data_IF_062910652032
#
_entry.id   IF_062910652032
#
_cell.length_a   1.000
_cell.length_b   1.000
_cell.length_c   1.000
_cell.angle_alpha   90.00
_cell.angle_beta   90.00
_cell.angle_gamma   90.00
#
_symmetry.space_group_name_H-M   'P 1'
#
loop_
_entity.id
_entity.type
_entity.pdbx_description
1 polymer ?
#
# COMPACT_ATOMS: atom_id res chain seq x y z
N UNK A 1 3.57 14.16 -9.19
CA UNK A 1 2.89 14.40 -7.59
C UNK A 1 2.49 13.32 -6.75
N UNK A 2 3.04 12.83 -5.96
CA UNK A 2 3.24 11.38 -5.17
C UNK A 2 1.54 11.95 -5.10
N UNK A 3 0.55 12.46 -4.66
CA UNK A 3 -1.28 12.36 -4.05
C UNK A 3 -2.01 12.02 -5.85
N UNK A 4 -1.32 12.19 -6.79
CA UNK A 4 -2.09 11.48 -8.02
C UNK A 4 -2.22 9.84 -7.88
N UNK A 5 -1.01 9.47 -7.52
CA UNK A 5 -0.47 8.35 -7.71
C UNK A 5 -1.77 7.73 -6.80
N UNK A 6 -2.04 8.51 -5.52
CA UNK A 6 -2.72 8.02 -4.16
C UNK A 6 -4.16 7.53 -4.75
N UNK A 7 -4.40 8.96 -5.38
CA UNK A 7 -5.83 9.35 -5.51
C UNK A 7 -6.52 8.27 -6.43
N UNK A 8 -5.55 7.51 -7.10
CA UNK A 8 -6.23 6.63 -8.33
C UNK A 8 -6.10 5.24 -7.61
N UNK A 9 -6.26 5.16 -6.58
CA UNK A 9 -6.03 4.36 -5.40
C UNK A 9 -7.76 3.70 -5.11
N UNK A 10 -8.43 2.76 -4.97
CA UNK A 10 -9.28 2.41 -4.60
C UNK A 10 -9.46 3.57 -2.62
N UNK A 11 -10.61 3.91 -1.99
CA UNK A 11 -10.25 4.53 -0.67
C UNK A 11 -9.70 3.62 0.28
N UNK A 12 -9.92 2.44 0.04
CA UNK A 12 -9.83 1.61 1.07
C UNK A 12 -8.33 1.41 1.05
N UNK A 13 -7.68 1.10 -0.61
CA UNK A 13 -6.00 0.63 -0.37
C UNK A 13 -4.96 1.96 0.08
N UNK A 14 -6.08 3.21 -0.38
CA UNK A 14 -5.27 4.57 -0.44
C UNK A 14 -5.08 4.92 1.34
N UNK A 15 -6.02 4.57 2.14
CA UNK A 15 -6.55 4.51 3.65
C UNK A 15 -4.94 3.43 4.26
N UNK A 16 -5.02 2.26 3.72
CA UNK A 16 -3.67 1.28 3.73
C UNK A 16 -2.57 1.63 3.48
N UNK A 17 -2.62 2.10 2.52
CA UNK A 17 -0.84 3.00 2.29
C UNK A 17 -0.85 3.89 2.93
N UNK A 18 -1.47 5.05 4.09
CA UNK A 18 -1.49 5.93 4.44
C UNK A 18 -1.43 5.63 5.61
N UNK A 19 -1.88 4.41 6.12
CA UNK A 19 -1.51 3.67 7.81
C UNK A 19 -0.53 3.10 7.70
N UNK A 20 0.26 2.48 6.87
CA UNK A 20 1.37 1.71 6.84
C UNK A 20 2.66 3.21 6.55
N UNK A 21 2.31 3.79 5.86
CA UNK A 21 3.26 5.07 5.64
C UNK A 21 3.56 6.08 7.20
N UNK A 22 2.20 5.95 7.95
CA UNK A 22 2.54 6.63 8.84
C UNK A 22 2.95 5.39 10.53
N UNK A 23 2.94 4.31 10.11
CA UNK A 23 3.26 3.29 11.19
C UNK A 23 4.89 2.99 10.80
N UNK A 24 5.72 3.92 9.84
CA UNK A 24 6.81 3.82 9.25
C UNK A 24 7.37 2.50 9.19
N UNK A 25 6.34 1.66 8.34
CA UNK A 25 6.28 0.17 7.73
C UNK A 25 6.19 0.05 6.43
N UNK A 26 5.87 0.85 5.71
CA UNK A 26 6.34 1.06 4.29
C UNK A 26 6.94 2.94 3.87
N UNK A 27 7.72 2.88 2.74
CA UNK A 27 8.59 4.11 2.10
C UNK A 27 7.32 4.24 0.97
N UNK A 28 7.73 5.59 1.07
CA UNK A 28 7.03 6.29 -0.20
C UNK A 28 7.57 5.48 -1.60
N UNK A 29 8.78 5.71 -1.74
CA UNK A 29 8.58 4.99 -2.95
C UNK A 29 8.34 3.13 -3.31
N UNK A 30 8.07 2.79 -2.34
CA UNK A 30 7.31 1.41 -2.35
C UNK A 30 6.41 1.35 -2.54
N UNK A 31 5.37 2.58 -1.88
CA UNK A 31 4.20 2.43 -1.95
C UNK A 31 3.35 3.17 -3.33
N UNK A 32 4.59 3.71 -4.48
CA UNK A 32 4.37 4.26 -5.68
C UNK A 32 4.35 3.29 -6.70
N UNK A 33 5.85 1.92 -6.04
CA UNK A 33 5.57 0.86 -7.21
C UNK A 33 4.76 0.18 -7.20
N UNK A 34 4.34 0.11 -5.57
CA UNK A 34 3.36 -0.91 -5.25
C UNK A 34 1.65 -0.68 -6.34
N UNK A 35 1.30 0.71 -6.38
CA UNK A 35 0.30 1.47 -6.90
C UNK A 35 0.42 1.13 -8.26
N UNK A 36 1.78 1.40 -8.94
CA UNK A 36 2.04 1.42 -9.95
C UNK A 36 2.28 -0.06 -10.54
N UNK A 37 2.21 -1.09 -10.03
CA UNK A 37 1.96 -2.32 -10.13
C UNK A 37 0.35 -3.22 -10.13
N UNK A 38 -0.02 -2.51 -8.80
CA UNK A 38 -1.84 -2.52 -9.32
C UNK A 38 -2.61 -2.23 -10.10
N UNK A 39 -1.89 -0.70 -10.90
CA UNK A 39 -2.89 -0.35 -12.20
C UNK A 39 -2.26 -1.79 -13.31
N UNK A 40 -1.41 -2.09 -13.02
CA UNK A 40 -1.07 -3.61 -14.31
C UNK A 40 -1.71 -4.40 -14.07
N UNK A 41 -1.94 -4.98 -12.72
CA UNK A 41 -2.25 -6.53 -12.53
C UNK A 41 -3.22 -6.37 -11.68
N UNK A 42 -3.81 -5.37 -11.33
CA UNK A 42 -5.20 -5.32 -10.50
C UNK A 42 -5.19 -6.22 -9.22
N UNK A 43 -6.22 -5.73 -8.31
CA UNK A 43 -5.75 -7.19 -7.18
C UNK A 43 -5.65 -5.99 -6.13
N UNK A 44 -5.74 -5.91 -4.66
CA UNK A 44 -5.56 -5.25 -3.45
C UNK A 44 -4.44 -4.81 -3.58
N UNK A 45 -4.20 -3.63 -2.55
CA UNK A 45 -2.54 -2.95 -2.66
C UNK A 45 -2.12 -3.77 -2.00
N UNK A 46 -2.58 -4.37 -0.35
CA UNK A 46 -2.00 -4.98 0.53
C UNK A 46 -0.95 -6.48 -0.28
N UNK A 47 -2.01 -7.12 -1.25
CA UNK A 47 -1.74 -8.26 -1.86
C UNK A 47 -0.10 -7.69 -2.46
N UNK A 48 -0.71 -6.57 -3.38
CA UNK A 48 0.19 -6.15 -4.82
C UNK A 48 2.09 -5.55 -3.75
N UNK A 49 1.50 -5.04 -2.50
CA UNK A 49 3.08 -4.77 -1.47
C UNK A 49 3.63 -6.05 -1.18
N UNK A 50 2.64 -7.21 -0.96
CA UNK A 50 3.34 -7.82 -0.10
C UNK A 50 4.24 -9.17 -1.37
N UNK A 51 3.70 -8.68 -2.57
CA UNK A 51 4.46 -9.61 -3.30
C UNK A 51 5.63 -9.09 -4.11
N UNK A 52 5.87 -8.14 -3.96
CA UNK A 52 6.84 -7.11 -4.74
C UNK A 52 7.61 -7.06 -3.14
N UNK A 53 7.62 -7.58 -1.69
CA UNK A 53 8.54 -7.54 -0.73
C UNK A 53 8.71 -6.20 -0.49
N UNK A 54 7.17 -5.04 -0.50
CA UNK A 54 7.30 -3.93 0.81
C UNK A 54 6.89 -4.06 1.92
N UNK A 55 6.28 -5.26 1.93
CA UNK A 55 5.54 -5.23 3.44
C UNK A 55 5.17 -6.88 3.69
N UNK A 56 5.13 -7.24 5.08
CA UNK A 56 5.48 -8.32 5.45
C UNK A 56 3.82 -8.83 6.02
N UNK A 57 3.15 -9.80 6.03
CA UNK A 57 1.89 -10.24 6.00
C UNK A 57 1.50 -9.61 7.79
N UNK A 58 3.01 -10.04 8.32
CA UNK A 58 2.72 -9.41 9.90
C UNK A 58 2.60 -7.97 9.99
N UNK A 59 2.99 -7.55 9.01
CA UNK A 59 3.00 -5.59 9.50
C UNK A 59 1.36 -5.33 8.68
N UNK A 60 0.91 -5.96 7.53
CA UNK A 60 -0.26 -5.73 7.20
C UNK A 60 -1.43 -6.02 8.33
N UNK A 61 -1.11 -7.15 8.93
CA UNK A 61 -1.86 -7.39 10.17
C UNK A 61 -2.12 -6.66 11.18
N UNK A 62 -0.79 -6.24 10.96
CA UNK A 62 -0.12 -5.38 12.81
C UNK A 62 -1.27 -3.48 12.02
N UNK A 63 -1.57 -3.27 10.87
CA UNK A 63 -2.09 -2.37 10.76
C UNK A 63 -3.78 -2.53 10.88
N UNK A 64 -4.08 -3.56 9.91
CA UNK A 64 -5.47 -4.17 9.97
C UNK A 64 -6.31 -4.31 10.89
N UNK A 65 -5.26 -4.60 11.45
CA UNK A 65 -6.06 -4.95 13.05
C UNK A 65 -6.08 -3.98 13.98
N UNK A 66 -5.70 -2.93 13.72
CA UNK A 66 -5.97 -1.56 14.79
C UNK A 66 -7.43 -0.89 14.22
N UNK A 67 -7.94 -1.48 12.74
CA UNK A 67 -8.98 -0.64 12.58
C UNK A 67 -10.33 -1.64 13.07
#
# INVERSE_FOLDING_TARGET
>A
MSSDVALRAAPRDRLLGELLLDAGLLGEADLERGLALQEKIGGRLGSVLMRIGAVSEDNLLQVLGRQ
#
